data_IF_361540583686
#
_entry.id   IF_361540583686
#
_cell.length_a   1.000
_cell.length_b   1.000
_cell.length_c   1.000
_cell.angle_alpha   90.00
_cell.angle_beta   90.00
_cell.angle_gamma   90.00
#
_symmetry.space_group_name_H-M   'P 1'
#
loop_
_entity.id
_entity.type
_entity.pdbx_description
1 polymer ?
#
# COMPACT_ATOMS: atom_id res chain seq x y z
N UNK A 1 -15.06 -4.63 -8.91
CA UNK A 1 -14.62 -3.16 -9.39
C UNK A 1 -13.99 -2.12 -8.28
N UNK A 2 -12.42 -2.21 -8.62
CA UNK A 2 -11.93 -1.29 -7.12
C UNK A 2 -12.45 0.57 -8.03
N UNK A 3 -12.31 1.19 -6.64
CA UNK A 3 -13.01 2.28 -6.23
C UNK A 3 -11.92 3.25 -7.12
N UNK A 4 -12.30 3.20 -8.20
CA UNK A 4 -11.47 4.16 -8.91
C UNK A 4 -10.34 5.57 -8.54
N UNK A 5 -9.29 4.91 -8.70
CA UNK A 5 -8.03 5.81 -8.09
C UNK A 5 -7.63 7.05 -8.54
N UNK A 6 -8.54 8.17 -8.83
CA UNK A 6 -7.38 9.82 -8.85
C UNK A 6 -6.95 9.66 -7.73
N UNK A 7 -5.45 8.62 -7.69
CA UNK A 7 -4.28 9.34 -6.56
C UNK A 7 -3.56 10.42 -7.27
N UNK A 8 -3.41 11.87 -6.80
CA UNK A 8 -2.68 12.76 -6.90
C UNK A 8 -1.63 12.55 -6.55
N UNK A 9 -0.80 11.61 -7.32
CA UNK A 9 0.79 11.50 -7.42
C UNK A 9 1.95 12.04 -7.57
N UNK A 10 1.79 13.68 -7.26
CA UNK A 10 2.17 14.62 -7.84
C UNK A 10 3.95 14.73 -6.90
N UNK A 11 4.93 14.71 -7.69
CA UNK A 11 6.53 15.36 -7.02
C UNK A 11 6.82 14.74 -6.19
N UNK A 12 7.06 12.92 -6.21
CA UNK A 12 7.96 12.29 -5.18
C UNK A 12 8.27 10.88 -6.03
N UNK A 13 9.64 10.50 -5.17
CA UNK A 13 10.20 9.30 -5.75
C UNK A 13 9.51 7.88 -5.05
N UNK A 14 9.78 7.17 -6.93
CA UNK A 14 9.45 5.48 -6.08
C UNK A 14 10.25 4.78 -4.87
N UNK A 15 9.96 3.24 -4.87
CA UNK A 15 10.88 2.98 -3.63
C UNK A 15 12.25 2.29 -4.16
N UNK A 16 12.92 2.71 -5.53
CA UNK A 16 13.64 2.39 -6.34
C UNK A 16 14.48 3.59 -6.60
N UNK A 17 13.97 4.43 -6.93
CA UNK A 17 15.12 5.77 -6.93
C UNK A 17 15.82 6.51 -6.18
N UNK A 18 16.21 5.74 -4.94
CA UNK A 18 16.60 6.38 -3.79
C UNK A 18 17.04 5.32 -2.96
N UNK A 19 18.15 5.69 -2.15
CA UNK A 19 18.16 4.64 -0.75
C UNK A 19 18.07 4.91 0.20
N UNK A 20 16.85 6.20 0.84
CA UNK A 20 16.34 6.66 1.60
C UNK A 20 15.76 5.22 2.37
N UNK A 21 15.59 5.07 4.53
CA UNK A 21 15.27 4.61 5.05
C UNK A 21 13.75 4.14 4.51
N UNK A 22 12.78 5.21 4.67
CA UNK A 22 11.63 5.03 3.85
C UNK A 22 11.57 3.84 2.72
N UNK A 23 12.46 4.06 1.36
CA UNK A 23 12.62 3.70 0.36
C UNK A 23 13.33 1.93 0.95
N UNK A 24 13.92 1.71 1.78
CA UNK A 24 14.75 0.58 2.08
C UNK A 24 13.18 -0.23 2.86
N UNK A 25 12.45 0.45 3.71
CA UNK A 25 11.01 -0.16 4.65
C UNK A 25 10.07 -0.56 3.33
N UNK A 26 10.06 0.17 2.24
CA UNK A 26 9.20 0.32 1.42
C UNK A 26 9.49 -1.65 0.87
N UNK A 27 10.73 -1.77 -0.05
CA UNK A 27 10.89 -2.65 -0.26
C UNK A 27 10.97 -3.84 0.65
N UNK A 28 11.01 -3.74 1.79
CA UNK A 28 10.61 -4.95 3.03
C UNK A 28 9.36 -5.18 3.06
N UNK A 29 8.67 -4.00 3.20
CA UNK A 29 6.82 -3.95 3.75
C UNK A 29 6.45 -4.77 2.43
N UNK A 30 6.52 -4.77 1.04
CA UNK A 30 5.90 -4.85 0.15
C UNK A 30 5.61 -6.08 -0.11
N UNK A 31 6.57 -7.22 0.48
CA UNK A 31 6.61 -8.54 0.43
C UNK A 31 5.33 -9.28 1.57
N UNK A 32 5.69 -8.64 2.64
CA UNK A 32 4.78 -8.95 3.76
C UNK A 32 3.28 -8.36 3.76
N UNK A 33 2.72 -6.98 2.87
CA UNK A 33 1.94 -7.06 2.62
C UNK A 33 1.02 -8.08 1.54
N UNK A 34 1.74 -8.36 0.33
CA UNK A 34 0.84 -9.36 -0.57
C UNK A 34 0.99 -10.47 -0.09
N UNK A 35 2.26 -11.24 0.86
CA UNK A 35 1.17 -12.12 1.79
C UNK A 35 0.19 -12.04 2.58
N UNK A 36 0.16 -11.08 3.29
CA UNK A 36 -1.26 -10.84 3.77
C UNK A 36 -2.30 -10.66 3.12
N UNK A 37 -2.29 -10.03 1.62
CA UNK A 37 -3.37 -10.21 0.97
C UNK A 37 -3.85 -11.35 0.73
N UNK A 38 -3.04 -12.47 0.11
CA UNK A 38 -3.08 -13.44 -0.57
C UNK A 38 -3.68 -14.52 0.92
N UNK A 39 -3.38 -13.99 1.94
CA UNK A 39 -4.00 -14.98 3.21
C UNK A 39 -5.45 -14.22 3.75
N UNK A 40 -5.57 -13.18 3.09
CA UNK A 40 -6.56 -12.85 3.01
C UNK A 40 -6.71 -11.83 4.80
N UNK A 41 -5.83 -11.46 5.20
CA UNK A 41 -5.64 -10.87 6.16
C UNK A 41 -5.15 -9.37 6.20
N UNK A 42 -5.96 -8.22 7.13
CA UNK A 42 -4.98 -7.03 7.07
C UNK A 42 -4.62 -7.13 7.94
N UNK A 43 -3.45 -6.13 8.18
CA UNK A 43 -1.90 -5.87 9.23
C UNK A 43 -2.49 -4.62 9.66
N UNK A 44 -2.42 -4.37 10.84
CA UNK A 44 -2.01 -3.43 12.02
C UNK A 44 -0.90 -1.98 11.58
N UNK A 45 -0.67 -1.23 11.43
CA UNK A 45 0.58 -0.35 11.77
C UNK A 45 1.40 -0.99 12.76
N UNK A 46 1.36 -1.44 13.87
CA UNK A 46 2.03 -1.80 15.27
C UNK A 46 2.59 -3.02 14.69
N UNK A 47 1.65 -4.07 13.83
CA UNK A 47 2.52 -5.35 13.42
C UNK A 47 3.26 -5.08 12.68
N UNK A 48 2.80 -4.46 11.71
CA UNK A 48 4.04 -3.94 10.90
C UNK A 48 5.42 -3.74 11.25
N UNK A 49 5.44 -2.56 11.95
CA UNK A 49 6.42 -2.07 12.66
C UNK A 49 7.17 -3.45 13.45
N UNK A 50 6.81 -4.22 14.31
CA UNK A 50 7.22 -5.28 15.47
C UNK A 50 7.90 -5.80 13.88
N UNK A 51 6.78 -6.85 13.23
CA UNK A 51 7.89 -7.45 12.04
C UNK A 51 9.52 -6.75 10.98
N UNK A 52 9.33 -5.30 11.21
CA UNK A 52 10.19 -5.11 10.98
C UNK A 52 11.52 -4.52 12.01
N UNK A 53 11.15 -4.57 12.93
CA UNK A 53 11.99 -4.77 13.94
C UNK A 53 11.95 -2.94 14.64
N UNK A 54 10.81 -2.49 13.95
CA UNK A 54 11.07 -1.16 13.97
C UNK A 54 10.43 -0.47 15.78
N UNK A 55 10.48 0.83 16.37
CA UNK A 55 10.01 1.10 17.61
C UNK A 55 8.53 1.50 17.15
N UNK A 56 7.95 0.74 18.02
CA UNK A 56 6.13 1.15 17.52
C UNK A 56 6.14 3.11 17.87
N UNK A 57 6.99 3.81 18.91
CA UNK A 57 6.45 5.36 19.10
C UNK A 57 7.46 5.62 17.94
N UNK A 58 6.48 6.47 17.52
CA UNK A 58 6.80 7.66 16.82
C UNK A 58 7.24 7.24 14.88
N UNK A 59 6.83 5.90 14.35
CA UNK A 59 6.93 5.55 13.34
C UNK A 59 6.25 5.41 12.44
N UNK A 60 4.67 5.51 13.29
CA UNK A 60 3.41 5.21 12.44
C UNK A 60 3.52 6.64 10.91
N UNK A 61 3.62 7.53 11.42
CA UNK A 61 4.47 8.77 10.42
C UNK A 61 5.38 8.15 9.38
N UNK A 62 6.26 7.43 9.69
CA UNK A 62 7.26 7.21 8.65
C UNK A 62 6.34 6.02 7.97
N UNK A 63 5.53 5.36 8.49
CA UNK A 63 5.24 4.17 7.64
C UNK A 63 3.86 5.05 6.96
N UNK A 64 3.37 5.93 7.01
CA UNK A 64 2.44 6.75 5.84
C UNK A 64 3.68 7.05 4.49
N UNK A 65 4.64 7.56 4.89
CA UNK A 65 5.61 7.83 4.08
C UNK A 65 6.19 6.07 3.00
N UNK A 66 6.47 5.13 4.08
CA UNK A 66 6.95 3.80 2.95
C UNK A 66 5.33 3.32 2.64
N UNK A 67 4.03 3.52 2.96
CA UNK A 67 3.14 3.33 2.17
C UNK A 67 2.66 3.96 0.97
N UNK A 68 2.84 5.31 0.92
CA UNK A 68 3.40 5.88 -0.12
C UNK A 68 4.21 5.92 -1.33
N UNK A 69 5.64 5.54 -1.36
CA UNK A 69 6.57 4.97 -1.83
C UNK A 69 6.10 3.63 -2.23
N UNK A 70 5.47 2.57 -1.74
CA UNK A 70 4.44 1.44 -2.10
C UNK A 70 3.46 2.02 -3.02
N UNK A 71 2.44 2.64 -3.03
CA UNK A 71 1.88 3.10 -4.08
C UNK A 71 2.36 3.81 -5.16
N UNK A 72 3.24 4.40 -5.05
CA UNK A 72 3.94 5.22 -6.18
C UNK A 72 4.17 4.28 -7.34
N UNK A 73 5.23 3.33 -6.70
CA UNK A 73 5.92 1.90 -7.41
C UNK A 73 4.42 1.26 -8.05
N UNK A 74 4.02 0.92 -7.58
CA UNK A 74 2.62 0.02 -8.17
C UNK A 74 2.06 1.19 -9.12
N UNK A 75 1.78 2.00 -9.30
CA UNK A 75 1.18 3.27 -9.72
C UNK A 75 1.94 3.24 -11.33
N UNK A 76 3.28 3.47 -10.81
CA UNK A 76 4.05 3.03 -12.34
C UNK A 76 4.75 2.01 -13.01
N UNK A 77 4.51 0.99 -11.97
CA UNK A 77 4.25 -0.49 -12.59
C UNK A 77 3.46 -0.59 -13.47
N UNK A 78 1.81 -0.36 -13.17
CA UNK A 78 0.88 -0.07 -13.59
C UNK A 78 0.96 0.93 -15.29
N UNK A 79 1.87 1.38 -15.63
CA UNK A 79 1.71 2.47 -16.70
C UNK A 79 2.44 2.30 -17.42
N UNK A 80 3.59 1.19 -17.46
CA UNK A 80 4.08 0.63 -18.08
C UNK A 80 3.26 -0.42 -18.85
N UNK A 81 3.98 -0.31 -20.45
CA UNK A 81 3.20 -0.71 -21.45
C UNK A 81 3.21 -2.22 -21.75
N UNK A 82 3.90 -3.18 -20.63
CA UNK A 82 3.86 -4.57 -21.02
C UNK A 82 3.04 -4.71 -19.69
N UNK A 83 2.26 -3.93 -18.87
CA UNK A 83 1.70 -4.07 -17.67
C UNK A 83 0.12 -4.31 -17.94
N UNK A 84 -0.60 -5.24 -17.68
CA UNK A 84 -2.41 -5.65 -18.26
C UNK A 84 -2.99 -5.72 -16.91
N UNK A 85 -4.08 -4.92 -16.78
CA UNK A 85 -4.48 -4.35 -15.82
C UNK A 85 -4.27 -3.73 -14.65
N UNK A 86 -5.20 -3.02 -14.09
CA UNK A 86 -5.17 -2.59 -12.69
C UNK A 86 -4.28 -3.23 -11.51
N UNK A 87 -3.45 -2.53 -10.91
CA UNK A 87 -3.00 -2.95 -9.30
C UNK A 87 -3.39 -2.04 -8.42
N UNK A 88 -4.28 -3.25 -7.39
CA UNK A 88 -4.99 -2.73 -6.40
C UNK A 88 -4.29 -2.28 -5.26
N UNK A 89 -4.96 -1.11 -4.33
CA UNK A 89 -4.21 -0.47 -3.00
C UNK A 89 -3.68 -1.14 -2.42
N UNK A 90 -2.52 -2.52 -2.61
CA UNK A 90 -2.20 -3.18 -1.22
C UNK A 90 -2.32 -2.42 0.03
N UNK A 91 -1.92 -0.93 0.33
CA UNK A 91 -1.59 -0.37 1.09
C UNK A 91 -3.10 -0.03 1.87
N UNK A 92 -4.45 -0.42 1.90
CA UNK A 92 -5.66 -0.75 1.74
C UNK A 92 -5.92 -1.60 3.22
N UNK A 93 -4.78 -2.77 3.20
CA UNK A 93 -5.17 -3.83 3.81
C UNK A 93 -4.29 -3.26 5.36
N UNK A 94 -3.72 -1.95 5.37
CA UNK A 94 -2.81 -1.44 6.93
C UNK A 94 -3.83 -0.45 7.19
N UNK A 95 -3.87 -1.52 8.77
CA UNK A 95 -5.14 -0.52 9.80
C UNK A 95 -4.24 0.10 10.63
N UNK A 96 -5.19 0.96 11.25
CA UNK A 96 -4.97 1.68 12.97
C UNK A 96 -5.28 0.30 13.86
N UNK A 97 -4.75 0.26 14.95
CA UNK A 97 -5.09 -0.61 16.17
C UNK A 97 -6.73 -0.42 16.19
N UNK A 98 -6.96 0.67 16.31
CA UNK A 98 -8.64 0.81 16.43
C UNK A 98 -9.55 0.48 15.15
N UNK A 99 -9.15 -0.19 14.17
CA UNK A 99 -9.52 -1.02 12.59
C UNK A 99 -10.03 0.34 11.87
N UNK A 100 -9.28 1.50 12.63
CA UNK A 100 -9.48 2.84 11.06
C UNK A 100 -8.64 2.80 10.24
N UNK A 101 -8.89 3.71 8.85
CA UNK A 101 -8.03 4.11 8.32
C UNK A 101 -6.83 4.90 8.15
N UNK A 102 -6.08 4.66 7.63
CA UNK A 102 -5.03 6.10 7.28
C UNK A 102 -5.36 7.59 6.80
N UNK A 103 -5.16 8.56 6.89
CA UNK A 103 -5.49 9.94 6.40
C UNK A 103 -5.48 9.66 4.76
N UNK A 104 -4.01 9.20 4.47
CA UNK A 104 -4.18 8.91 3.15
C UNK A 104 -5.42 7.74 2.29
N UNK A 105 -5.12 6.92 2.81
CA UNK A 105 -6.31 5.83 2.59
C UNK A 105 -7.95 6.56 2.95
N UNK A 106 -8.40 7.20 3.96
CA UNK A 106 -9.06 8.25 4.10
C UNK A 106 -9.50 8.75 2.54
N UNK A 107 -8.72 9.96 2.53
CA UNK A 107 -8.90 10.81 1.29
C UNK A 107 -8.53 9.73 -0.22
N UNK A 108 -8.21 8.49 -0.30
CA UNK A 108 -8.64 7.50 -1.54
C UNK A 108 -10.14 7.12 -1.57
N UNK A 109 -10.24 6.86 -0.36
CA UNK A 109 -11.49 6.31 -0.37
C UNK A 109 -13.03 7.28 -0.68
N UNK A 110 -12.42 8.38 0.14
CA UNK A 110 -14.06 9.60 0.49
C UNK A 110 -13.48 10.73 0.36
N UNK A 111 -12.02 11.04 -0.90
CA UNK A 111 -11.27 12.18 -1.10
C UNK A 111 -11.49 13.18 -0.11
N UNK A 112 -11.85 12.57 1.14
CA UNK A 112 -11.13 13.70 2.53
C UNK A 112 -10.42 12.87 3.15
N UNK A 113 -9.41 13.47 4.04
CA UNK A 113 -8.49 13.09 4.80
C UNK A 113 -8.92 12.21 6.03
N UNK A 114 -9.76 13.28 6.79
CA UNK A 114 -10.65 13.15 7.81
C UNK A 114 -11.79 12.38 7.98
N UNK A 115 -12.23 12.34 6.99
CA UNK A 115 -13.68 11.51 6.51
C UNK A 115 -13.00 9.91 7.34
N UNK A 116 -13.95 8.82 7.68
CA UNK A 116 -13.84 8.05 7.40
C UNK A 116 -14.37 6.86 6.26
N UNK A 117 -13.76 6.06 5.42
CA UNK A 117 -14.97 5.41 4.83
C UNK A 117 -15.50 4.74 5.12
N UNK A 118 -16.84 4.69 4.31
CA UNK A 118 -17.92 3.58 5.12
C UNK A 118 -17.47 2.17 4.50
N UNK A 119 -17.66 1.16 6.05
CA UNK A 119 -17.79 -0.06 6.13
C UNK A 119 -17.93 -1.61 4.09
N UNK A 120 -19.03 -0.65 3.55
CA UNK A 120 -18.62 -1.16 2.29
C UNK A 120 -17.63 -0.59 1.04
N UNK A 121 -17.31 0.45 1.30
CA UNK A 121 -16.20 1.24 0.85
C UNK A 121 -14.88 0.84 1.24
N UNK A 122 -14.48 0.32 1.87
CA UNK A 122 -13.40 -0.29 3.53
C UNK A 122 -13.60 -1.64 2.48
N UNK A 123 -14.38 -2.58 2.50
CA UNK A 123 -14.75 -4.34 2.19
C UNK A 123 -14.35 -4.39 0.68
N UNK A 124 -14.71 -3.28 -0.11
CA UNK A 124 -14.80 -3.57 -1.61
C UNK A 124 -12.91 -3.33 -2.08
N UNK A 125 -12.63 -2.53 -1.56
CA UNK A 125 -11.16 -2.04 -1.49
C UNK A 125 -10.39 -3.41 -0.81
N UNK A 126 -10.45 -3.80 0.14
CA UNK A 126 -9.87 -5.12 0.74
C UNK A 126 -10.38 -6.28 -0.16
N UNK A 127 -11.08 -6.52 -0.88
CA UNK A 127 -11.55 -7.97 -1.37
C UNK A 127 -10.62 -7.61 -3.03
N UNK A 128 -10.58 -6.22 -3.22
CA UNK A 128 -9.67 -5.85 -4.58
C UNK A 128 -8.38 -6.35 -4.23
N UNK A 129 -7.94 -5.94 -3.05
CA UNK A 129 -6.58 -6.83 -2.82
C UNK A 129 -6.49 -7.90 -2.38
N UNK A 130 -6.97 -8.58 -1.65
CA UNK A 130 -7.53 -9.62 -1.68
C UNK A 130 -7.09 -10.96 -2.52
N UNK A 131 -8.59 -10.51 -3.61
CA UNK A 131 -8.55 -11.30 -4.91
C UNK A 131 -7.88 -10.70 -5.97
N UNK A 132 -6.78 -10.02 -5.82
CA UNK A 132 -5.55 -10.12 -6.51
C UNK A 132 -4.78 -10.90 -7.39
N UNK A 133 -4.83 -11.82 -8.21
CA UNK A 133 -4.45 -12.72 -8.56
C UNK A 133 -2.74 -12.55 -8.97
N UNK A 134 -2.53 -11.91 -9.36
CA UNK A 134 -1.36 -11.27 -9.85
C UNK A 134 0.04 -10.49 -9.32
N UNK A 135 -0.28 -11.34 -7.62
CA UNK A 135 0.33 -10.22 -6.86
C UNK A 135 2.21 -11.02 -6.95
N UNK A 136 2.08 -12.29 -7.42
CA UNK A 136 3.52 -12.54 -7.51
C UNK A 136 3.99 -12.15 -8.59
N UNK A 137 3.13 -11.98 -9.81
CA UNK A 137 3.49 -11.04 -11.10
C UNK A 137 4.31 -9.56 -10.44
N UNK A 138 3.26 -8.80 -10.05
CA UNK A 138 4.21 -7.85 -9.48
C UNK A 138 5.05 -7.26 -8.72
N UNK A 139 5.46 -8.67 -7.71
CA UNK A 139 6.50 -9.20 -7.01
C UNK A 139 7.78 -9.15 -8.11
N UNK A 140 7.48 -10.14 -9.00
CA UNK A 140 8.56 -10.42 -9.67
C UNK A 140 8.65 -9.26 -10.61
N UNK A 141 8.48 -8.38 -11.26
CA UNK A 141 8.39 -7.27 -12.34
C UNK A 141 9.32 -5.99 -11.63
N UNK A 142 8.79 -6.05 -10.12
CA UNK A 142 9.21 -4.76 -9.36
C UNK A 142 10.84 -5.45 -9.30
N UNK A 143 11.20 -6.65 -8.87
CA UNK A 143 12.80 -6.88 -8.44
C UNK A 143 13.28 -6.77 -9.66
N UNK A 144 12.87 -6.96 -11.18
CA UNK A 144 13.05 -7.30 -12.45
C UNK A 144 13.81 -5.45 -12.92
N UNK A 145 13.20 -4.57 -12.26
CA UNK A 145 13.31 -3.43 -12.24
C UNK A 145 14.32 -2.21 -11.45
N UNK A 146 14.94 -3.37 -11.04
CA UNK A 146 16.17 -3.13 -9.86
C UNK A 146 17.66 -2.35 -10.77
#
# INVERSE_FOLDING_TARGET
MCLRNQWNIDGGKNMFAGDTATQKWARKVLPILVKRAQDRRTITFSELTCKLGLPVKGYARKMSDVCRHIVKTLAQLEKQDDWEGEIPHITSIVLRKTGKCSPNMCKALTGDYDSQPSQQQLQTELDCSFCYEKWDAVLTALWMIK
#
